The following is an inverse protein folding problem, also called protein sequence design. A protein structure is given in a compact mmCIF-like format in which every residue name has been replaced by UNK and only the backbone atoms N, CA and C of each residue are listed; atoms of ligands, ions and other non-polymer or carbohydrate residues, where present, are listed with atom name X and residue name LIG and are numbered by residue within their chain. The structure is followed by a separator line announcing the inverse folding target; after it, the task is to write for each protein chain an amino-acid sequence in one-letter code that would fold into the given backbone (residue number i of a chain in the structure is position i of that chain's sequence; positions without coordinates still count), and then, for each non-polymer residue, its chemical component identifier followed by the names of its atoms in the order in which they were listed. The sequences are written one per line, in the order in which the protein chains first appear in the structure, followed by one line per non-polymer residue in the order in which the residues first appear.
data_IF_613960313717
#
_entry.id   IF_613960313717
#
_cell.length_a   1.000
_cell.length_b   1.000
_cell.length_c   1.000
_cell.angle_alpha   90.00
_cell.angle_beta   90.00
_cell.angle_gamma   90.00
#
_symmetry.space_group_name_H-M   'P 1'
#
loop_
_entity.id
_entity.type
_entity.pdbx_description
1 polymer ?
#
# COMPACT_ATOMS: atom_id res chain seq x y z
N UNK A 1 -1.82 -13.39 19.33
CA UNK A 1 -0.83 -12.55 18.61
C UNK A 1 -1.16 -12.05 16.97
N UNK A 2 -2.08 -11.18 17.42
CA UNK A 2 -2.14 -9.92 16.61
C UNK A 2 -1.73 -9.02 16.09
N UNK A 3 -0.26 -8.41 17.10
CA UNK A 3 1.00 -7.30 16.51
C UNK A 3 1.49 -8.29 15.28
N UNK A 4 1.60 -8.98 15.06
CA UNK A 4 2.42 -9.98 14.36
C UNK A 4 2.07 -10.16 12.57
N UNK A 5 0.88 -9.71 12.71
CA UNK A 5 0.14 -9.67 11.33
C UNK A 5 0.32 -8.39 10.94
N UNK A 6 0.06 -7.16 11.61
CA UNK A 6 0.10 -5.97 11.21
C UNK A 6 1.77 -5.81 10.56
N UNK A 7 2.40 -6.23 11.99
CA UNK A 7 3.79 -6.06 10.70
C UNK A 7 3.99 -6.70 9.94
N UNK A 8 3.62 -7.80 9.33
CA UNK A 8 4.17 -8.48 8.14
C UNK A 8 3.09 -7.81 7.00
N UNK A 9 1.98 -7.15 6.96
CA UNK A 9 1.33 -6.55 6.44
C UNK A 9 2.00 -5.22 5.67
N UNK A 10 2.30 -4.27 6.95
CA UNK A 10 3.17 -3.41 6.62
C UNK A 10 4.60 -3.74 6.25
N UNK A 11 5.51 -4.78 6.34
CA UNK A 11 6.70 -5.06 5.68
C UNK A 11 6.25 -5.13 4.35
N UNK A 12 5.42 -6.03 4.02
CA UNK A 12 4.71 -6.24 2.53
C UNK A 12 4.98 -4.85 1.25
N UNK A 13 4.11 -3.99 2.10
CA UNK A 13 3.85 -2.76 1.99
C UNK A 13 5.44 -1.90 1.63
N UNK A 14 6.13 -1.99 2.40
CA UNK A 14 7.25 -1.32 2.55
C UNK A 14 8.25 -2.10 1.32
N UNK A 15 8.21 -3.34 1.33
CA UNK A 15 8.75 -3.93 0.20
C UNK A 15 8.47 -3.63 -1.47
N UNK A 16 7.02 -3.82 -1.47
CA UNK A 16 6.51 -3.33 -2.55
C UNK A 16 6.64 -1.55 -2.94
N UNK A 17 6.49 -0.78 -2.56
CA UNK A 17 7.47 0.67 -2.33
C UNK A 17 8.85 0.59 -2.83
N UNK A 18 9.51 -0.07 -2.04
CA UNK A 18 10.94 0.10 -2.14
C UNK A 18 11.22 -0.19 -3.40
N UNK A 19 10.60 -1.44 -3.84
CA UNK A 19 10.72 -2.36 -5.14
C UNK A 19 10.46 -1.34 -6.05
N UNK A 20 9.52 0.09 -6.34
CA UNK A 20 9.09 0.84 -7.03
C UNK A 20 10.40 1.67 -7.31
N UNK A 21 10.83 1.55 -6.25
CA UNK A 21 12.06 3.26 -6.61
C UNK A 21 12.79 2.27 -6.58
N UNK A 22 13.39 1.63 -6.68
CA UNK A 22 14.82 0.65 -7.01
C UNK A 22 14.51 0.24 -8.71
N UNK A 23 13.32 -0.20 -9.25
CA UNK A 23 12.66 -0.24 -10.65
C UNK A 23 12.96 1.11 -11.56
N UNK A 24 12.55 2.18 -11.05
CA UNK A 24 12.48 3.53 -11.73
C UNK A 24 14.27 4.02 -11.43
N UNK A 25 14.27 4.10 -10.09
CA UNK A 25 16.19 4.27 -10.37
C UNK A 25 17.15 3.38 -11.25
N UNK A 26 16.92 1.85 -11.53
CA UNK A 26 17.67 1.27 -12.44
C UNK A 26 17.33 1.37 -13.74
N UNK A 27 16.30 1.69 -13.84
CA UNK A 27 15.78 2.28 -15.18
C UNK A 27 16.43 3.75 -15.88
N UNK A 28 16.43 4.60 -15.17
CA UNK A 28 16.60 5.81 -15.12
C UNK A 28 18.09 5.78 -15.03
N UNK A 29 18.90 5.05 -14.42
CA UNK A 29 20.19 4.79 -14.30
C UNK A 29 20.72 4.21 -15.87
N UNK A 30 20.08 3.20 -16.30
CA UNK A 30 20.39 2.73 -17.63
C UNK A 30 20.07 3.96 -18.47
N UNK A 31 19.11 4.30 -18.53
CA UNK A 31 18.53 5.42 -19.65
C UNK A 31 19.63 6.57 -19.59
N UNK A 32 19.97 6.84 -18.41
CA UNK A 32 20.78 8.03 -18.67
C UNK A 32 22.95 7.84 -19.25
N UNK A 33 22.86 6.37 -18.93
CA UNK A 33 23.91 5.89 -19.46
C UNK A 33 23.65 5.54 -20.76
N UNK A 34 22.69 5.26 -21.24
CA UNK A 34 23.06 5.02 -22.67
C UNK A 34 22.27 5.74 -23.58
N UNK A 35 21.83 7.39 -22.94
CA UNK A 35 21.35 8.84 -23.82
C UNK A 35 22.56 9.79 -23.60
N UNK A 36 23.48 9.37 -22.53
CA UNK A 36 24.57 10.29 -22.74
C UNK A 36 23.98 11.63 -21.68
N UNK A 37 22.70 11.83 -21.61
CA UNK A 37 22.22 13.03 -21.43
C UNK A 37 22.35 13.25 -19.47
N UNK A 38 22.55 14.30 -18.73
CA UNK A 38 23.17 14.05 -17.39
C UNK A 38 21.51 13.27 -17.07
N UNK A 39 21.89 13.65 -15.30
CA UNK A 39 20.85 12.87 -14.86
C UNK A 39 19.00 12.92 -15.05
N UNK A 40 19.08 13.31 -15.70
CA UNK A 40 17.63 13.73 -16.23
C UNK A 40 16.69 12.43 -16.28
N UNK A 41 17.14 11.29 -16.66
CA UNK A 41 16.60 10.23 -16.80
C UNK A 41 16.15 9.18 -15.47
N UNK A 42 17.18 9.61 -14.98
CA UNK A 42 17.35 9.22 -13.34
C UNK A 42 15.93 10.29 -12.86
N UNK A 43 16.09 11.34 -12.82
CA UNK A 43 14.56 12.11 -11.88
C UNK A 43 13.72 12.14 -12.52
N UNK A 44 13.34 11.73 -13.89
CA UNK A 44 12.00 11.93 -14.47
C UNK A 44 11.53 9.90 -14.08
N UNK A 45 12.52 9.00 -13.96
CA UNK A 45 11.75 7.83 -14.05
C UNK A 45 11.95 7.47 -12.17
N UNK A 46 12.31 8.42 -11.27
CA UNK A 46 12.65 8.38 -9.67
C UNK A 46 11.27 8.55 -9.28
N UNK A 47 10.71 10.00 -10.18
CA UNK A 47 9.25 10.40 -9.63
C UNK A 47 8.48 9.63 -9.76
N UNK A 48 8.45 8.55 -11.54
CA UNK A 48 7.60 8.20 -12.44
C UNK A 48 7.16 6.63 -10.88
N UNK A 49 8.39 5.92 -10.64
CA UNK A 49 8.79 4.93 -9.61
C UNK A 49 8.16 5.45 -8.43
N UNK A 50 8.30 6.02 -7.73
CA UNK A 50 7.98 7.30 -6.29
C UNK A 50 6.50 7.33 -6.74
N UNK A 51 5.88 7.97 -7.72
CA UNK A 51 4.53 8.00 -7.86
C UNK A 51 3.32 6.40 -7.89
N UNK A 52 4.22 5.46 -8.88
CA UNK A 52 3.86 4.41 -8.96
C UNK A 52 3.72 3.38 -7.59
N UNK A 53 5.13 3.81 -6.66
CA UNK A 53 5.22 3.14 -5.32
C UNK A 53 4.02 3.76 -4.42
N UNK A 54 3.61 5.00 -4.68
CA UNK A 54 2.89 5.47 -3.61
C UNK A 54 1.10 4.97 -4.31
N UNK A 55 1.23 5.24 -5.23
CA UNK A 55 -0.30 4.57 -5.67
C UNK A 55 -0.18 2.89 -5.21
N UNK A 56 0.31 2.36 -5.60
CA UNK A 56 0.16 0.93 -4.87
C UNK A 56 0.11 0.09 -3.65
N UNK A 57 1.07 1.75 -2.09
CA UNK A 57 0.50 1.88 -1.15
C UNK A 57 -0.92 1.92 -0.81
N UNK A 58 -1.32 3.25 -1.48
CA UNK A 58 -2.56 3.71 -1.23
C UNK A 58 -3.82 2.55 -1.92
N UNK A 59 -3.32 1.80 -3.28
CA UNK A 59 -4.31 1.02 -3.10
C UNK A 59 -4.61 -0.25 -2.24
N UNK A 60 -3.66 -1.02 -1.99
CA UNK A 60 -3.37 -2.25 -0.60
C UNK A 60 -4.52 -1.49 0.65
N UNK A 61 -4.08 0.41 0.86
CA UNK A 61 -4.77 0.61 1.96
C UNK A 61 -6.07 0.28 1.67
N UNK A 62 -6.60 0.38 0.73
CA UNK A 62 -8.19 0.56 0.27
C UNK A 62 -8.77 -0.61 0.17
N UNK A 63 -7.82 -1.91 -0.29
CA UNK A 63 -7.80 -3.19 -0.02
C UNK A 63 -7.91 -4.21 1.16
N UNK A 64 -7.68 -3.60 2.28
CA UNK A 64 -7.11 -3.71 3.68
C UNK A 64 -8.29 -3.29 4.79
N UNK A 65 -9.61 -2.07 4.62
CA UNK A 65 -10.27 -1.30 4.76
C UNK A 65 -11.06 -2.85 5.60
N UNK A 66 -10.93 -3.02 7.29
CA UNK A 66 -11.88 -3.95 7.73
C UNK A 66 -13.21 -3.42 7.87
N UNK A 67 -14.16 -3.99 6.67
CA UNK A 67 -15.32 -3.85 6.70
C UNK A 67 -15.88 -2.97 8.70
N UNK A 68 -16.60 -2.20 8.91
CA UNK A 68 -16.31 -1.82 10.46
C UNK A 68 -17.34 -2.56 10.99
N UNK A 69 -16.45 -3.48 12.55
CA UNK A 69 -17.41 -4.81 12.42
C UNK A 69 -18.63 -4.27 12.80
N UNK A 70 -19.42 -5.46 12.34
CA UNK A 70 -21.07 -5.59 12.13
C UNK A 70 -20.99 -5.80 13.59
N UNK A 71 -21.76 -3.92 14.10
CA UNK A 71 -22.77 -4.14 14.96
C UNK A 71 -24.07 -5.14 15.49
N UNK A 72 -23.55 -6.28 16.32
CA UNK A 72 -24.24 -7.44 16.35
C UNK A 72 -25.53 -7.17 16.39
N UNK A 73 -26.50 -7.43 15.38
CA UNK A 73 -28.23 -6.90 15.00
C UNK A 73 -28.60 -7.73 16.39
N UNK A 74 -27.96 -8.97 16.99
CA UNK A 74 -28.64 -9.01 17.92
C UNK A 74 -28.96 -8.64 19.64
N UNK A 75 -28.35 -7.55 19.60
CA UNK A 75 -28.38 -6.55 20.86
C UNK A 75 -30.01 -5.46 20.49
N UNK A 76 -30.10 -5.27 19.71
CA UNK A 76 -31.26 -4.59 19.53
C UNK A 76 -32.73 -6.00 19.36
N UNK A 77 -32.60 -7.36 18.80
CA UNK A 77 -33.45 -7.85 18.93
C UNK A 77 -33.66 -9.07 20.44
N UNK A 78 -33.07 -8.48 21.40
CA UNK A 78 -33.36 -9.04 22.69
C UNK A 78 -34.11 -8.17 23.76
N UNK A 79 -33.82 -6.54 23.62
CA UNK A 79 -34.64 -5.42 23.99
C UNK A 79 -36.56 -5.63 23.83
N UNK A 80 -36.66 -6.01 22.64
CA UNK A 80 -37.89 -6.52 22.25
C UNK A 80 -38.25 -8.13 22.96
N UNK A 81 -37.58 -8.33 23.29
CA UNK A 81 -38.69 -9.59 23.85
C UNK A 81 -39.42 -8.95 24.91
N UNK A 82 -40.74 -9.32 25.09
CA UNK A 82 -41.92 -8.86 26.25
C UNK A 82 -41.71 -10.22 27.41
N UNK A 83 -40.88 -9.97 28.65
CA UNK A 83 -41.03 -11.14 29.75
C UNK A 83 -42.09 -11.63 30.06
N UNK A 84 -42.44 -12.40 29.51
CA UNK A 84 -43.74 -13.41 30.17
C UNK A 84 -43.47 -14.53 31.26
#
# INVERSE_FOLDING_TARGET
ATGLRGAADGMKLASEFVAGILAGAGIGYLLDRIAGTGPFGLIVFLILGFVAGVLNVLRSVGKTAPAPTSVPKDATNRENRPLE
#
